data_IF_099310316041
#
_entry.id   IF_099310316041
#
_cell.length_a   1.000
_cell.length_b   1.000
_cell.length_c   1.000
_cell.angle_alpha   90.00
_cell.angle_beta   90.00
_cell.angle_gamma   90.00
#
_symmetry.space_group_name_H-M   'P 1'
#
loop_
_entity.id
_entity.type
_entity.pdbx_description
1 polymer ?
#
# COMPACT_ATOMS: atom_id res chain seq x y z
N UNK A 1 -12.57 11.99 58.67
CA UNK A 1 -13.63 11.39 57.50
C UNK A 1 -13.68 12.06 55.66
N UNK A 2 -14.31 13.60 56.58
CA UNK A 2 -14.42 14.62 55.56
C UNK A 2 -13.71 14.95 54.25
N UNK A 3 -12.48 14.77 54.46
CA UNK A 3 -11.19 15.19 53.72
C UNK A 3 -10.73 14.27 52.63
N UNK A 4 -11.70 13.18 52.94
CA UNK A 4 -10.88 11.95 52.27
C UNK A 4 -12.28 11.44 51.03
N UNK A 5 -13.54 12.29 51.75
CA UNK A 5 -14.93 12.47 51.08
C UNK A 5 -14.67 13.40 49.54
N UNK A 6 -14.13 14.16 50.35
CA UNK A 6 -13.81 15.60 49.20
C UNK A 6 -12.71 15.68 47.73
N UNK A 7 -12.13 14.59 48.45
CA UNK A 7 -11.21 13.69 47.11
C UNK A 7 -11.95 12.68 46.44
N UNK A 8 -12.80 12.19 46.32
CA UNK A 8 -13.19 10.97 45.83
C UNK A 8 -14.44 11.87 45.07
N UNK A 9 -14.97 13.27 44.70
CA UNK A 9 -15.14 14.09 44.06
C UNK A 9 -15.05 15.13 43.45
N UNK A 10 -13.94 14.95 43.47
CA UNK A 10 -12.66 16.08 42.83
C UNK A 10 -12.97 16.11 40.78
N UNK A 11 -13.83 17.08 39.93
CA UNK A 11 -13.61 16.71 39.26
C UNK A 11 -12.50 16.42 37.99
N UNK A 12 -11.65 17.20 38.78
CA UNK A 12 -9.93 16.81 38.72
C UNK A 12 -9.42 15.52 38.12
N UNK A 13 -9.56 14.97 38.92
CA UNK A 13 -9.40 13.69 39.32
C UNK A 13 -9.84 12.88 38.19
N UNK A 14 -11.27 13.13 38.16
CA UNK A 14 -12.47 12.28 37.20
C UNK A 14 -11.55 12.69 35.64
N UNK A 15 -11.44 13.62 35.65
CA UNK A 15 -10.83 14.29 34.00
C UNK A 15 -9.09 13.30 34.05
N UNK A 16 -8.43 13.16 34.74
CA UNK A 16 -7.27 12.07 34.72
C UNK A 16 -7.42 11.10 34.10
N UNK A 17 -8.66 10.19 34.93
CA UNK A 17 -8.83 9.18 34.74
C UNK A 17 -9.28 9.04 33.69
N UNK A 18 -10.57 9.62 32.89
CA UNK A 18 -11.19 9.55 31.64
C UNK A 18 -9.63 9.53 30.59
N UNK A 19 -9.06 10.99 30.69
CA UNK A 19 -7.43 11.09 30.04
C UNK A 19 -7.14 9.59 30.02
N UNK A 20 -6.82 8.86 31.00
CA UNK A 20 -5.58 7.99 30.80
C UNK A 20 -6.15 6.31 30.35
N UNK A 21 -7.57 6.73 30.50
CA UNK A 21 -8.22 5.45 29.79
C UNK A 21 -8.40 5.66 27.91
N UNK A 22 -8.98 6.74 27.73
CA UNK A 22 -9.06 7.60 26.54
C UNK A 22 -7.89 7.48 25.58
N UNK A 23 -7.07 8.75 25.92
CA UNK A 23 -5.61 8.48 25.54
C UNK A 23 -5.27 7.46 24.88
N UNK A 24 -4.77 6.55 25.59
CA UNK A 24 -4.34 4.77 24.58
C UNK A 24 -4.78 4.59 23.33
N UNK A 25 -6.49 4.26 23.68
CA UNK A 25 -8.04 4.16 22.28
C UNK A 25 -7.32 5.12 21.37
N UNK A 26 -7.43 6.63 21.62
CA UNK A 26 -7.31 7.74 20.92
C UNK A 26 -5.99 7.23 19.88
N UNK A 27 -4.82 7.25 20.41
CA UNK A 27 -3.45 6.84 19.96
C UNK A 27 -3.32 5.99 19.28
N UNK A 28 -4.08 4.77 19.78
CA UNK A 28 -4.25 3.55 18.51
C UNK A 28 -4.96 3.42 17.46
N UNK A 29 -6.16 4.32 17.47
CA UNK A 29 -6.88 5.12 16.13
C UNK A 29 -5.84 5.72 15.42
N UNK A 30 -5.46 6.13 15.83
CA UNK A 30 -4.09 7.48 15.39
C UNK A 30 -3.42 6.80 14.55
N UNK A 31 -2.83 5.77 15.33
CA UNK A 31 -1.40 5.74 14.95
C UNK A 31 -2.40 4.49 13.42
N UNK A 32 -3.26 3.65 13.78
CA UNK A 32 -4.03 2.85 12.85
C UNK A 32 -4.72 3.44 12.08
N UNK A 33 -4.81 4.59 11.30
CA UNK A 33 -5.02 5.85 10.71
C UNK A 33 -3.87 6.02 9.77
N UNK A 34 -2.84 6.25 10.53
CA UNK A 34 -1.53 6.42 9.41
C UNK A 34 -0.69 5.81 9.16
N UNK A 35 -0.97 4.29 9.07
CA UNK A 35 -0.37 3.51 9.03
C UNK A 35 -0.99 2.72 8.03
N UNK A 36 -2.73 3.10 8.00
CA UNK A 36 -3.58 2.44 6.96
C UNK A 36 -2.89 4.11 5.54
N UNK A 37 -2.99 4.72 5.91
CA UNK A 37 -2.73 5.84 4.79
C UNK A 37 -1.56 5.67 4.65
N UNK A 38 -0.47 5.26 5.10
CA UNK A 38 1.08 4.66 3.95
C UNK A 38 1.06 3.41 3.27
N UNK A 39 0.33 2.75 4.00
CA UNK A 39 0.45 1.50 3.37
C UNK A 39 -1.46 1.52 2.13
N UNK A 40 -2.22 2.35 2.06
CA UNK A 40 -3.01 2.53 1.12
C UNK A 40 -2.54 3.56 -0.11
N UNK A 41 -1.75 4.34 0.63
CA UNK A 41 -0.99 5.58 -0.51
C UNK A 41 0.12 4.45 -1.24
N UNK A 42 1.24 3.38 -0.59
CA UNK A 42 1.95 2.43 -1.29
C UNK A 42 1.16 1.88 -2.56
N UNK A 43 -0.25 1.28 -2.31
CA UNK A 43 -1.05 0.46 -2.76
C UNK A 43 -1.31 1.02 -4.08
N UNK A 44 -2.19 2.59 -3.97
CA UNK A 44 -2.69 3.36 -4.64
C UNK A 44 -1.12 3.80 -5.94
N UNK A 45 -0.07 4.00 -5.28
CA UNK A 45 0.93 4.01 -6.24
C UNK A 45 1.65 2.69 -7.03
N UNK A 46 1.29 1.68 -6.67
CA UNK A 46 1.67 0.35 -7.27
C UNK A 46 0.56 0.41 -8.43
N UNK A 47 -0.56 0.43 -7.83
CA UNK A 47 -1.74 0.44 -8.87
C UNK A 47 -1.70 1.52 -10.08
N UNK A 48 -1.26 2.91 -9.90
CA UNK A 48 -1.07 3.86 -10.81
C UNK A 48 0.09 3.41 -11.52
N UNK A 49 1.41 3.45 -11.51
CA UNK A 49 2.72 2.80 -12.11
C UNK A 49 1.92 1.40 -12.99
N UNK A 50 1.41 0.49 -12.40
CA UNK A 50 0.91 -0.78 -13.32
C UNK A 50 0.28 -0.11 -14.58
N UNK A 51 -0.87 0.41 -14.01
CA UNK A 51 -1.80 1.11 -15.05
C UNK A 51 -1.13 1.93 -16.23
N UNK A 52 -0.40 2.92 -15.61
CA UNK A 52 0.68 3.50 -16.76
C UNK A 52 1.44 2.95 -17.56
N UNK A 53 2.21 1.63 -16.79
CA UNK A 53 3.42 0.52 -17.60
C UNK A 53 2.58 -0.48 -19.04
N UNK A 54 1.28 -0.43 -18.49
CA UNK A 54 0.46 -1.12 -19.19
C UNK A 54 0.40 -0.31 -20.49
N UNK A 55 -0.38 0.69 -20.13
CA UNK A 55 -0.51 2.09 -21.28
C UNK A 55 0.51 1.91 -22.15
N UNK A 56 1.77 1.82 -22.00
CA UNK A 56 3.17 2.35 -22.81
C UNK A 56 3.14 0.78 -23.72
N UNK A 57 3.24 -0.18 -22.38
CA UNK A 57 2.84 -1.89 -22.96
C UNK A 57 2.59 -1.94 -24.52
N UNK A 58 0.86 -1.63 -24.81
CA UNK A 58 -0.01 -1.52 -25.48
C UNK A 58 0.63 -1.01 -26.97
N UNK A 59 1.88 -0.42 -26.95
CA UNK A 59 2.74 0.54 -28.17
C UNK A 59 3.24 -1.07 -28.80
N UNK A 60 3.63 -2.26 -27.78
CA UNK A 60 4.49 -3.10 -28.21
C UNK A 60 3.35 -3.83 -29.33
N UNK A 61 3.78 -4.66 -30.67
CA UNK A 61 3.48 -5.61 -30.88
C UNK A 61 3.27 -6.85 -30.74
N UNK A 62 4.51 -7.10 -30.19
CA UNK A 62 4.73 -8.28 -29.34
C UNK A 62 4.60 -8.40 -27.58
N UNK A 63 4.14 -9.55 -26.69
CA UNK A 63 4.34 -9.52 -25.93
C UNK A 63 5.91 -9.51 -24.84
N UNK A 64 7.23 -9.43 -25.74
CA UNK A 64 8.45 -9.54 -25.29
C UNK A 64 8.57 -8.02 -25.80
N UNK A 65 8.36 -7.12 -26.77
CA UNK A 65 8.43 -5.80 -26.85
C UNK A 65 7.41 -5.35 -25.61
N UNK A 66 6.15 -5.60 -25.55
CA UNK A 66 5.47 -4.85 -24.44
C UNK A 66 6.29 -4.82 -23.31
N UNK A 67 6.83 -6.22 -22.66
CA UNK A 67 7.54 -6.05 -21.34
C UNK A 67 9.18 -5.19 -21.78
N UNK A 68 9.78 -5.04 -22.98
CA UNK A 68 10.51 -4.28 -22.93
C UNK A 68 10.29 -2.65 -22.31
N UNK A 69 9.09 -2.35 -23.35
CA UNK A 69 8.57 -1.19 -22.57
C UNK A 69 8.16 -1.01 -21.51
N UNK A 70 7.83 -2.12 -20.83
CA UNK A 70 7.49 -1.83 -18.92
C UNK A 70 8.35 -2.02 -18.49
N UNK A 71 9.50 -2.64 -18.80
CA UNK A 71 10.90 -2.35 -18.25
C UNK A 71 11.35 -0.94 -17.99
N UNK A 72 11.76 -0.65 -19.42
CA UNK A 72 11.87 0.68 -19.36
C UNK A 72 11.05 1.69 -18.71
N UNK A 73 9.72 1.78 -18.96
CA UNK A 73 8.91 2.94 -18.24
C UNK A 73 8.77 2.55 -16.30
N UNK A 74 9.37 1.91 -16.08
CA UNK A 74 9.32 1.51 -14.39
C UNK A 74 10.79 1.89 -13.82
N UNK A 75 12.13 1.37 -14.85
CA UNK A 75 13.69 1.97 -14.78
C UNK A 75 13.12 3.82 -14.43
N UNK A 76 12.57 4.11 -15.29
CA UNK A 76 12.50 5.62 -15.18
C UNK A 76 11.56 6.43 -14.33
N UNK A 77 10.29 5.87 -14.75
CA UNK A 77 9.32 6.25 -13.57
C UNK A 77 8.71 6.03 -12.25
N UNK A 78 9.31 4.99 -11.65
CA UNK A 78 9.16 4.26 -10.38
C UNK A 78 9.65 5.19 -9.44
N UNK A 79 11.12 5.58 -9.54
CA UNK A 79 11.25 6.59 -8.66
C UNK A 79 10.44 7.75 -8.27
N UNK A 80 9.28 8.49 -9.08
CA UNK A 80 8.80 9.57 -8.88
C UNK A 80 8.20 8.70 -7.39
N UNK A 81 7.40 7.80 -7.14
CA UNK A 81 6.65 7.84 -6.40
C UNK A 81 7.06 7.65 -5.20
N UNK A 82 7.09 8.57 -3.80
CA UNK A 82 7.28 8.79 -2.70
C UNK A 82 7.50 7.41 -1.87
N UNK A 83 6.42 6.63 -1.73
CA UNK A 83 5.86 5.52 -0.96
C UNK A 83 6.97 4.21 -1.50
N UNK A 84 7.41 4.32 -2.69
CA UNK A 84 8.17 2.67 -3.93
C UNK A 84 9.15 3.27 -3.11
N UNK A 85 10.23 2.14 -3.01
CA UNK A 85 11.77 1.60 -3.28
C UNK A 85 11.36 0.97 -5.14
N UNK A 86 12.06 1.22 -6.07
CA UNK A 86 12.10 0.54 -7.23
C UNK A 86 12.79 -0.63 -7.31
N UNK A 87 13.68 -1.17 -6.42
CA UNK A 87 14.77 -1.81 -5.99
C UNK A 87 13.34 -3.16 -5.55
N UNK A 88 12.31 -2.94 -4.93
CA UNK A 88 11.45 -3.86 -4.36
C UNK A 88 10.31 -4.18 -5.26
N UNK A 89 9.83 -3.62 -6.82
CA UNK A 89 9.21 -4.04 -7.54
C UNK A 89 9.70 -4.81 -8.20
N UNK A 90 8.74 -5.81 -8.90
CA UNK A 90 9.36 -6.89 -9.20
C UNK A 90 7.69 -6.91 -10.34
N UNK A 91 7.97 -6.95 -11.43
CA UNK A 91 6.78 -7.54 -12.92
C UNK A 91 7.16 -8.99 -13.27
N UNK A 92 5.85 -9.27 -13.63
CA UNK A 92 5.84 -10.04 -15.06
C UNK A 92 4.67 -10.55 -15.72
N UNK A 93 4.82 -11.15 -16.85
CA UNK A 93 4.11 -10.85 -18.04
C UNK A 93 3.51 -12.35 -18.21
N UNK A 94 2.35 -12.70 -18.08
CA UNK A 94 1.81 -14.00 -18.34
C UNK A 94 0.62 -14.27 -19.46
N UNK A 95 0.93 -14.82 -20.26
CA UNK A 95 -0.01 -15.01 -21.36
C UNK A 95 -1.45 -16.07 -20.64
N UNK A 96 -2.56 -15.89 -20.82
CA UNK A 96 -3.26 -16.65 -20.58
C UNK A 96 -3.49 -17.94 -21.14
N UNK A 97 -3.32 -18.83 -20.32
CA UNK A 97 -3.57 -20.85 -21.18
C UNK A 97 -4.65 -20.73 -21.97
N UNK A 98 -4.70 -20.67 -23.14
CA UNK A 98 -4.98 -21.17 -24.03
C UNK A 98 -6.05 -19.53 -24.73
N UNK A 99 -5.49 -18.05 -24.70
CA UNK A 99 -5.43 -16.98 -25.22
C UNK A 99 -4.60 -16.56 -25.93
N UNK A 100 -4.04 -16.58 -27.21
CA UNK A 100 -2.90 -16.04 -27.83
C UNK A 100 -3.12 -14.16 -28.29
N UNK A 101 -3.82 -14.08 -27.91
CA UNK A 101 -4.49 -12.45 -28.08
C UNK A 101 -4.32 -11.85 -26.32
N UNK A 102 -4.50 -12.09 -25.86
CA UNK A 102 -4.08 -11.41 -24.11
C UNK A 102 -2.96 -11.72 -23.78
N UNK A 103 -2.62 -11.17 -22.37
CA UNK A 103 -1.45 -10.77 -22.06
C UNK A 103 -1.98 -10.27 -20.39
N UNK A 104 -1.29 -11.03 -19.29
CA UNK A 104 -1.67 -9.99 -18.30
C UNK A 104 -0.45 -9.71 -17.74
N UNK A 105 -0.23 -8.49 -17.56
CA UNK A 105 0.91 -7.83 -16.45
C UNK A 105 0.53 -7.94 -15.28
N UNK A 106 1.54 -8.17 -14.44
CA UNK A 106 1.70 -8.46 -12.56
C UNK A 106 2.66 -7.54 -12.39
N UNK A 107 2.43 -6.56 -11.44
CA UNK A 107 3.60 -5.65 -10.86
C UNK A 107 3.30 -6.04 -8.95
N UNK A 108 4.29 -6.80 -8.91
CA UNK A 108 4.36 -6.70 -7.12
C UNK A 108 5.83 -5.90 -6.56
N UNK A 109 5.14 -5.42 -5.57
CA UNK A 109 5.84 -4.54 -4.53
C UNK A 109 6.08 -5.55 -2.72
N UNK A 110 7.12 -5.10 -2.77
CA UNK A 110 7.43 -5.75 -1.25
C UNK A 110 7.38 -4.56 -0.40
N UNK A 111 6.47 -4.59 0.61
CA UNK A 111 6.25 -3.56 0.97
C UNK A 111 7.15 -3.21 2.61
N UNK A 112 8.05 -4.28 2.98
CA UNK A 112 8.53 -4.70 4.60
C UNK A 112 9.31 -3.54 4.96
N UNK A 113 9.74 -2.82 3.68
CA UNK A 113 10.10 -1.24 4.40
C UNK A 113 9.41 -0.28 4.86
N UNK A 114 8.23 -0.25 4.44
CA UNK A 114 7.13 0.66 5.11
C UNK A 114 7.28 0.71 6.50
N UNK A 115 7.19 2.52 6.96
CA UNK A 115 7.57 2.21 8.72
C UNK A 115 6.27 2.37 9.46
N UNK A 116 5.41 1.03 9.23
CA UNK A 116 4.19 0.26 9.51
C UNK A 116 4.39 -1.11 10.41
N UNK A 117 4.89 -2.03 9.75
CA UNK A 117 5.33 -3.11 10.70
C UNK A 117 5.73 -3.61 11.70
N UNK A 118 6.36 -2.60 12.60
CA UNK A 118 7.20 -2.59 14.08
C UNK A 118 6.58 -1.49 14.75
N UNK A 119 5.01 -1.07 14.81
CA UNK A 119 4.23 -0.76 15.68
C UNK A 119 3.47 -1.46 16.58
N UNK A 120 3.65 -0.62 18.37
CA UNK A 120 3.22 -1.56 19.01
C UNK A 120 2.23 -0.76 19.55
N UNK A 121 0.95 -0.98 20.38
CA UNK A 121 0.22 -2.40 19.66
C UNK A 121 0.58 -3.19 18.87
N UNK A 122 0.54 -4.22 17.97
CA UNK A 122 0.83 -4.47 16.57
C UNK A 122 -0.73 -4.60 15.90
N UNK A 123 -0.66 -3.95 14.88
CA UNK A 123 -1.84 -3.42 13.90
C UNK A 123 -2.21 -4.22 13.01
N UNK A 124 -3.92 -4.89 13.03
CA UNK A 124 -3.86 -5.67 12.10
C UNK A 124 -3.49 -5.06 10.63
N UNK A 125 -2.99 -5.28 10.08
CA UNK A 125 -2.15 -4.34 8.70
C UNK A 125 -2.49 -5.78 7.53
N UNK A 126 -2.74 -5.37 6.48
CA UNK A 126 -2.61 -6.31 5.14
C UNK A 126 -1.10 -6.98 4.83
N UNK A 127 -0.74 -7.93 3.93
CA UNK A 127 -0.14 -8.42 3.97
C UNK A 127 1.07 -7.64 3.17
N UNK A 128 2.49 -8.05 3.11
CA UNK A 128 3.28 -7.57 3.05
C UNK A 128 3.37 -7.52 1.62
N UNK A 129 2.70 -7.85 0.23
CA UNK A 129 3.09 -8.07 -0.31
C UNK A 129 1.73 -7.25 -1.45
N UNK A 130 2.03 -6.08 -1.58
CA UNK A 130 1.19 -5.48 -2.54
C UNK A 130 1.34 -6.19 -4.08
N UNK A 131 -0.35 -6.56 -4.84
CA UNK A 131 0.03 -6.95 -5.91
C UNK A 131 -1.10 -6.37 -6.97
N UNK A 132 -0.70 -6.10 -7.74
CA UNK A 132 -2.10 -5.56 -8.72
C UNK A 132 -1.63 -6.01 -10.92
N UNK A 133 -2.67 -6.30 -10.94
CA UNK A 133 -2.44 -6.95 -12.05
C UNK A 133 -3.40 -6.06 -13.43
N UNK A 134 -3.15 -6.40 -14.71
CA UNK A 134 -3.90 -5.80 -15.66
C UNK A 134 -4.10 -6.60 -16.73
N UNK A 135 -4.93 -6.99 -17.57
CA UNK A 135 -4.80 -7.48 -18.74
C UNK A 135 -4.92 -6.45 -20.21
N UNK A 136 -4.20 -7.05 -21.17
CA UNK A 136 -3.71 -6.22 -22.32
C UNK A 136 -4.34 -7.14 -23.12
N UNK A 137 -5.41 -6.98 -23.87
CA UNK A 137 -6.21 -7.16 -25.08
C UNK A 137 -5.41 -6.79 -26.49
N UNK A 138 -4.91 -7.87 -27.25
CA UNK A 138 -4.23 -7.46 -28.71
C UNK A 138 -5.26 -6.69 -29.15
N UNK A 139 -4.97 -5.42 -29.48
CA UNK A 139 -6.53 -4.81 -30.71
C UNK A 139 -6.44 -5.78 -32.09
N UNK A 140 -7.66 -6.20 -32.57
CA UNK A 140 -7.80 -6.50 -33.91
C UNK A 140 -7.08 -5.95 -34.96
N UNK A 141 -6.28 -6.52 -35.95
CA UNK A 141 -5.62 -6.41 -37.01
C UNK A 141 -7.20 -7.17 -37.78
#
# INVERSE_FOLDING_TARGET
MQRLRDWAGDPRGAAVIEFAILTPVFLLMLTGMLAYGIYFGAAHAVQQLAADAVRVAIAGVTAEEGQELIEDYLRHHAGAYMLLDPTRLSHSVEAPQGQSSQYVVRLSYDAADLPIWNLYPPLPLPGRQIVFGATIRRGGL
#
